data_IF_385774194448
#
_entry.id   IF_385774194448
#
_cell.length_a   1.000
_cell.length_b   1.000
_cell.length_c   1.000
_cell.angle_alpha   90.00
_cell.angle_beta   90.00
_cell.angle_gamma   90.00
#
_symmetry.space_group_name_H-M   'P 1'
#
loop_
_entity.id
_entity.type
_entity.pdbx_description
1 polymer ?
#
# COMPACT_ATOMS: atom_id res chain seq x y z
N UNK A 1 -5.10 35.14 -15.95
CA UNK A 1 -5.82 34.30 -15.23
C UNK A 1 -4.73 33.42 -14.98
N UNK A 2 -4.88 32.26 -13.47
CA UNK A 2 -4.40 32.19 -13.01
C UNK A 2 -4.26 30.19 -14.06
N UNK A 3 -2.93 30.09 -14.07
CA UNK A 3 -2.68 29.03 -14.84
C UNK A 3 -2.57 27.20 -14.02
N UNK A 4 -2.35 27.81 -13.26
CA UNK A 4 -2.77 26.41 -12.46
C UNK A 4 -4.11 25.90 -12.07
N UNK A 5 -4.64 24.67 -12.37
CA UNK A 5 -5.45 24.57 -12.05
C UNK A 5 -6.46 23.44 -11.32
N UNK A 6 -4.89 22.66 -11.05
CA UNK A 6 -4.43 21.24 -10.30
C UNK A 6 -3.25 21.22 -9.75
N UNK A 7 -2.85 20.94 -8.39
CA UNK A 7 -1.81 20.73 -7.98
C UNK A 7 -2.32 18.94 -7.51
N UNK A 8 -1.11 17.84 -8.39
CA UNK A 8 -0.82 16.59 -7.77
C UNK A 8 -0.09 16.47 -6.57
N UNK A 9 0.27 15.81 -6.25
CA UNK A 9 1.00 14.85 -4.81
C UNK A 9 1.22 13.72 -5.17
N UNK A 10 2.82 13.56 -4.77
CA UNK A 10 3.82 12.41 -4.46
C UNK A 10 4.41 11.93 -3.96
N UNK A 11 3.94 12.04 -2.33
CA UNK A 11 4.84 12.14 -1.35
C UNK A 11 5.34 10.87 -0.41
N UNK A 12 4.76 10.10 -0.69
CA UNK A 12 5.05 8.53 -0.15
C UNK A 12 4.04 8.54 1.34
N UNK A 13 3.55 7.58 1.82
CA UNK A 13 2.72 7.44 3.02
C UNK A 13 3.25 8.79 4.07
N UNK A 14 4.55 8.47 4.14
CA UNK A 14 5.37 9.05 5.62
C UNK A 14 5.56 10.51 5.43
N UNK A 15 4.72 11.11 3.99
CA UNK A 15 4.90 12.84 3.48
C UNK A 15 3.67 13.26 3.94
N UNK A 16 2.55 12.29 4.50
CA UNK A 16 1.58 13.06 5.79
C UNK A 16 1.78 12.95 6.96
N UNK A 17 2.30 12.30 7.78
CA UNK A 17 2.95 12.85 8.91
C UNK A 17 1.44 12.35 10.17
N UNK A 18 1.24 11.18 9.07
CA UNK A 18 -0.22 10.72 10.06
C UNK A 18 0.38 10.12 12.04
N UNK A 19 -0.77 10.10 12.54
CA UNK A 19 -0.50 8.86 13.92
C UNK A 19 -1.35 8.09 13.53
N UNK A 20 -1.32 6.72 14.05
CA UNK A 20 -2.22 5.29 14.21
C UNK A 20 -3.76 5.51 13.86
N UNK A 21 -4.13 6.99 14.14
CA UNK A 21 -5.54 7.03 14.02
C UNK A 21 -5.46 7.37 12.38
N UNK A 22 -4.93 7.60 11.54
CA UNK A 22 -4.86 8.74 10.04
C UNK A 22 -5.16 9.81 10.33
N UNK A 23 -4.82 10.50 11.33
CA UNK A 23 -5.18 12.32 11.51
C UNK A 23 -3.71 12.76 11.61
N UNK A 24 -3.55 13.51 10.83
CA UNK A 24 -3.02 14.77 11.46
C UNK A 24 -2.00 14.60 12.52
N UNK A 25 -0.55 14.12 12.70
CA UNK A 25 0.46 14.08 14.53
C UNK A 25 0.72 15.55 13.78
N UNK A 26 0.05 16.64 14.49
CA UNK A 26 0.45 17.97 14.76
C UNK A 26 1.99 18.35 15.27
N UNK A 27 2.43 17.28 17.02
CA UNK A 27 3.34 17.72 16.65
C UNK A 27 5.02 17.43 16.17
N UNK A 28 4.32 16.28 15.24
CA UNK A 28 5.54 15.76 14.06
C UNK A 28 5.76 16.85 13.17
N UNK A 29 4.31 17.63 12.91
CA UNK A 29 4.45 18.88 11.98
C UNK A 29 4.86 20.12 12.41
N UNK A 30 4.80 20.40 13.71
CA UNK A 30 5.05 21.17 14.47
C UNK A 30 6.72 21.31 14.11
N UNK A 31 7.35 20.02 14.57
CA UNK A 31 8.84 20.18 14.80
C UNK A 31 9.66 20.05 13.45
N UNK A 32 8.96 19.18 12.69
CA UNK A 32 9.37 19.52 10.84
C UNK A 32 9.38 20.91 10.31
N UNK A 33 8.15 22.01 10.37
CA UNK A 33 8.26 23.23 10.02
C UNK A 33 8.96 24.14 10.62
N UNK A 34 9.50 23.77 11.82
CA UNK A 34 10.47 24.83 12.49
C UNK A 34 11.91 24.49 11.89
N UNK A 35 12.40 23.47 11.06
CA UNK A 35 13.64 23.64 11.04
C UNK A 35 14.14 24.46 9.56
N UNK A 36 14.79 26.08 9.60
CA UNK A 36 14.82 27.01 9.36
C UNK A 36 15.83 26.87 7.78
N UNK A 37 15.33 25.97 7.15
CA UNK A 37 16.04 25.55 5.86
C UNK A 37 15.12 25.66 4.86
N UNK A 38 15.37 26.21 3.52
CA UNK A 38 14.02 26.25 2.58
C UNK A 38 13.78 24.97 1.55
N UNK A 39 14.36 24.01 2.18
CA UNK A 39 14.32 22.48 1.88
C UNK A 39 13.70 21.37 2.62
N UNK A 40 13.28 21.75 3.99
CA UNK A 40 12.07 20.57 4.61
C UNK A 40 11.11 20.71 5.16
N UNK A 41 10.36 21.55 3.96
CA UNK A 41 8.63 21.87 4.41
C UNK A 41 7.99 21.06 4.22
N UNK A 42 6.72 20.72 4.94
CA UNK A 42 6.19 19.78 4.98
C UNK A 42 4.74 19.90 3.92
N UNK A 43 4.55 18.94 3.32
CA UNK A 43 3.32 18.75 1.92
C UNK A 43 2.13 20.16 2.69
N UNK A 44 1.89 20.00 3.61
CA UNK A 44 0.87 20.87 4.46
C UNK A 44 1.24 22.42 4.18
N UNK A 45 1.90 22.45 4.70
CA UNK A 45 2.82 23.87 4.59
C UNK A 45 2.93 24.55 3.31
N UNK A 46 3.38 23.94 2.35
CA UNK A 46 3.20 24.65 0.90
C UNK A 46 1.99 24.79 0.38
N UNK A 47 0.99 23.66 0.62
CA UNK A 47 -0.44 23.58 0.03
C UNK A 47 -0.90 24.74 0.86
N UNK A 48 -0.55 25.25 2.38
CA UNK A 48 -1.34 26.56 3.03
C UNK A 48 -0.90 27.73 2.37
N UNK A 49 0.57 27.64 1.70
CA UNK A 49 1.22 28.89 1.24
C UNK A 49 0.69 29.38 -0.12
N UNK A 50 0.37 28.44 -0.90
CA UNK A 50 -0.40 28.03 -2.47
C UNK A 50 -1.84 28.65 -1.91
N UNK A 51 -2.61 28.33 -1.29
CA UNK A 51 -4.02 28.15 -1.10
C UNK A 51 -4.19 30.03 -0.47
N UNK A 52 -3.31 30.28 0.37
CA UNK A 52 -3.28 31.66 0.67
C UNK A 52 -3.05 32.23 -0.31
N UNK A 53 -1.85 31.97 -0.84
CA UNK A 53 -1.73 32.82 -2.21
C UNK A 53 -3.16 33.14 -3.63
N UNK A 54 -3.42 31.99 -3.73
CA UNK A 54 -4.17 31.83 -4.51
C UNK A 54 -5.84 32.57 -3.91
N UNK A 55 -6.19 32.24 -2.46
CA UNK A 55 -7.09 32.90 -1.99
C UNK A 55 -7.13 34.50 -2.35
N UNK A 56 -6.05 35.40 -2.05
CA UNK A 56 -5.73 36.96 -2.06
C UNK A 56 -5.86 37.23 -3.36
N UNK A 57 -5.04 36.54 -4.30
CA UNK A 57 -5.10 37.03 -5.34
C UNK A 57 -6.29 37.02 -6.45
N UNK A 58 -7.05 35.82 -6.23
CA UNK A 58 -8.15 35.46 -7.40
C UNK A 58 -9.46 34.74 -6.97
N UNK A 59 -9.36 34.16 -5.53
CA UNK A 59 -10.31 33.02 -5.36
C UNK A 59 -10.79 32.52 -6.40
N UNK A 60 -10.20 31.67 -7.31
CA UNK A 60 -10.71 31.01 -8.24
C UNK A 60 -10.63 29.00 -7.80
N UNK A 61 -11.55 28.21 -8.32
CA UNK A 61 -11.60 27.19 -7.45
C UNK A 61 -9.80 26.64 -7.54
N UNK A 62 -10.35 25.36 -7.33
CA UNK A 62 -8.25 24.34 -7.03
C UNK A 62 -9.11 23.07 -6.54
N UNK A 63 -8.34 22.47 -7.43
CA UNK A 63 -7.96 20.92 -7.49
C UNK A 63 -6.69 20.60 -6.81
N UNK A 64 -7.25 19.51 -5.20
CA UNK A 64 -5.60 19.19 -5.06
C UNK A 64 -5.84 17.61 -5.01
N UNK A 65 -4.91 16.81 -6.03
CA UNK A 65 -5.13 15.53 -6.20
C UNK A 65 -4.05 14.67 -5.70
N UNK A 66 -4.66 13.91 -4.80
CA UNK A 66 -3.72 12.83 -4.32
C UNK A 66 -3.23 11.72 -5.14
N UNK A 67 -1.92 11.16 -5.32
CA UNK A 67 -1.57 10.13 -6.07
C UNK A 67 -0.41 9.17 -5.71
N UNK A 68 -0.61 9.09 -4.39
CA UNK A 68 0.15 8.18 -2.92
C UNK A 68 -0.95 7.03 -2.87
N UNK A 69 -0.47 5.90 -2.63
CA UNK A 69 -0.89 4.55 -2.46
C UNK A 69 -1.80 4.48 -1.22
N UNK A 70 -2.70 5.59 -0.89
CA UNK A 70 -3.30 5.66 0.20
C UNK A 70 -4.96 5.23 -0.09
N UNK A 71 -5.05 4.61 1.10
CA UNK A 71 -7.21 4.60 1.00
C UNK A 71 -7.77 5.99 1.08
N UNK A 72 -8.75 6.34 0.24
CA UNK A 72 -9.25 7.20 0.37
C UNK A 72 -8.59 8.76 0.11
N UNK A 73 -7.18 8.65 -0.14
CA UNK A 73 -6.11 9.26 -0.19
C UNK A 73 -6.74 11.38 -0.39
N UNK A 74 -7.51 11.65 -1.46
CA UNK A 74 -8.02 13.16 -1.41
C UNK A 74 -8.76 12.89 -0.12
N UNK A 75 -9.93 12.51 -0.01
CA UNK A 75 -10.29 12.77 1.48
C UNK A 75 -9.47 12.86 2.99
N UNK A 76 -8.14 11.96 2.98
CA UNK A 76 -7.22 11.79 3.69
C UNK A 76 -6.69 13.26 3.96
N UNK A 77 -6.43 13.58 2.52
CA UNK A 77 -5.44 14.88 2.28
C UNK A 77 -6.01 16.06 2.60
N UNK A 78 -7.93 16.06 2.60
CA UNK A 78 -8.45 17.01 2.82
C UNK A 78 -8.57 17.02 4.20
N UNK A 79 -8.83 16.44 4.73
CA UNK A 79 -9.15 16.07 6.52
C UNK A 79 -8.01 16.15 7.18
N UNK A 80 -6.76 15.81 6.53
CA UNK A 80 -5.72 16.52 7.43
C UNK A 80 -5.04 17.89 7.04
N UNK A 81 -5.29 18.53 6.00
CA UNK A 81 -5.29 19.30 5.30
C UNK A 81 -6.08 20.60 6.69
N UNK A 82 -7.72 20.11 6.74
CA UNK A 82 -8.28 21.07 7.85
C UNK A 82 -7.99 21.00 9.05
N UNK A 83 -7.73 20.07 9.80
CA UNK A 83 -6.41 19.81 11.05
C UNK A 83 -5.32 20.53 10.56
N UNK A 84 -4.66 20.81 10.25
CA UNK A 84 -3.09 21.39 10.08
C UNK A 84 -3.51 23.34 9.91
N UNK A 85 -4.64 23.62 9.12
CA UNK A 85 -5.00 24.96 8.95
C UNK A 85 -5.85 25.19 10.35
N UNK A 86 -6.53 24.07 11.48
CA UNK A 86 -6.84 24.96 12.39
C UNK A 86 -6.06 24.71 13.50
N UNK A 87 -4.72 23.94 13.64
CA UNK A 87 -3.09 24.29 14.15
C UNK A 87 -2.83 25.26 14.61
N UNK A 88 -2.90 26.08 13.08
CA UNK A 88 -1.93 27.25 12.30
C UNK A 88 -2.88 28.18 12.73
N UNK A 89 -4.21 27.94 13.53
CA UNK A 89 -5.02 29.39 13.52
C UNK A 89 -5.64 30.57 12.53
N UNK A 90 -5.95 29.07 10.78
CA UNK A 90 -6.27 29.84 9.89
C UNK A 90 -7.65 29.54 9.20
N UNK A 91 -7.81 29.87 10.41
CA UNK A 91 -10.05 29.36 10.23
C UNK A 91 -10.57 30.53 9.02
N UNK A 92 -9.94 31.60 8.17
CA UNK A 92 -10.87 32.42 7.14
C UNK A 92 -10.05 31.35 5.95
N UNK A 93 -9.04 31.03 5.52
CA UNK A 93 -8.54 30.10 4.78
C UNK A 93 -8.95 28.52 4.75
N UNK A 94 -9.36 28.43 6.23
CA UNK A 94 -9.89 26.85 5.98
C UNK A 94 -11.46 27.01 5.52
N UNK A 95 -11.75 27.97 5.98
CA UNK A 95 -13.52 28.03 5.45
C UNK A 95 -13.06 28.28 3.61
N UNK A 96 -12.78 29.23 3.40
CA UNK A 96 -12.54 29.32 1.50
C UNK A 96 -11.98 27.92 1.20
N UNK A 97 -11.35 26.86 1.63
CA UNK A 97 -11.06 25.70 1.25
C UNK A 97 -12.22 24.89 0.77
N UNK A 98 -12.75 25.07 2.11
CA UNK A 98 -14.26 23.89 2.16
C UNK A 98 -15.27 24.36 0.61
N UNK A 99 -15.18 25.68 0.32
CA UNK A 99 -16.08 25.97 -0.91
C UNK A 99 -15.19 26.27 -2.26
N UNK A 100 -14.00 26.16 -1.98
CA UNK A 100 -13.26 26.56 -3.53
C UNK A 100 -12.10 25.44 -3.90
N UNK A 101 -12.17 24.22 -3.06
CA UNK A 101 -10.74 23.25 -2.91
C UNK A 101 -11.38 22.12 -3.49
N UNK A 102 -11.26 21.42 -4.44
CA UNK A 102 -11.55 19.57 -4.29
C UNK A 102 -10.54 19.12 -3.97
N UNK A 103 -10.77 17.80 -3.13
CA UNK A 103 -9.76 16.53 -3.51
C UNK A 103 -10.07 15.14 -3.97
N UNK A 104 -10.03 15.23 -5.14
CA UNK A 104 -10.70 13.77 -5.40
C UNK A 104 -9.86 12.57 -5.01
N UNK A 105 -10.41 11.55 -4.61
CA UNK A 105 -9.83 10.36 -4.45
C UNK A 105 -9.20 9.77 -5.57
N UNK A 106 -8.19 8.78 -5.82
CA UNK A 106 -7.53 8.27 -6.61
C UNK A 106 -7.10 7.08 -6.54
N UNK A 107 -7.05 5.64 -7.11
CA UNK A 107 -6.86 4.43 -7.21
C UNK A 107 -5.69 4.57 -8.47
N UNK A 108 -4.35 4.50 -8.18
CA UNK A 108 -3.34 4.55 -8.96
C UNK A 108 -2.60 3.25 -8.66
N UNK A 109 -2.10 2.79 -10.33
CA UNK A 109 -1.43 1.62 -10.01
C UNK A 109 -0.76 1.40 -11.25
N UNK A 110 0.54 1.36 -10.91
CA UNK A 110 1.84 0.68 -12.01
C UNK A 110 3.06 0.61 -11.22
N UNK A 111 3.64 -0.75 -12.13
CA UNK A 111 4.81 -1.05 -10.93
C UNK A 111 5.98 0.09 -11.61
N UNK A 112 6.42 0.36 -11.30
CA UNK A 112 7.44 0.98 -11.57
C UNK A 112 8.80 0.96 -10.30
N UNK A 113 9.55 0.06 -10.40
CA UNK A 113 11.13 0.02 -9.75
C UNK A 113 11.76 1.27 -9.42
N UNK A 114 12.78 0.63 -8.93
CA UNK A 114 13.71 1.89 -8.78
C UNK A 114 15.14 1.53 -9.75
N UNK A 115 15.04 2.60 -9.95
CA UNK A 115 15.96 1.94 -11.47
C UNK A 115 17.39 1.72 -10.96
N UNK A 116 17.93 1.03 -11.72
CA UNK A 116 19.32 0.45 -11.13
C UNK A 116 20.19 1.27 -11.74
N UNK A 117 21.21 1.18 -11.54
CA UNK A 117 22.72 2.14 -11.88
C UNK A 117 22.94 1.75 -13.15
N UNK A 118 22.69 0.71 -13.96
CA UNK A 118 22.87 0.75 -15.25
C UNK A 118 22.15 0.99 -16.25
N UNK A 119 20.30 1.40 -15.87
CA UNK A 119 19.47 1.56 -16.60
C UNK A 119 19.91 2.66 -17.81
N UNK A 120 19.87 3.50 -17.03
CA UNK A 120 20.39 4.57 -18.48
C UNK A 120 21.80 4.21 -18.82
N UNK A 121 22.55 3.14 -19.27
CA UNK A 121 23.09 2.83 -19.53
C UNK A 121 22.47 1.82 -21.13
N UNK A 122 21.71 1.46 -20.44
CA UNK A 122 20.88 -0.12 -21.27
C UNK A 122 19.84 1.01 -22.29
N UNK A 123 19.40 2.02 -21.99
CA UNK A 123 18.87 2.93 -22.53
C UNK A 123 19.54 3.60 -23.56
N UNK A 124 20.67 3.99 -23.09
CA UNK A 124 21.69 4.33 -24.52
C UNK A 124 21.80 3.60 -25.31
N UNK A 125 22.57 2.39 -24.95
CA UNK A 125 22.79 0.78 -25.65
C UNK A 125 22.04 0.61 -27.06
N UNK A 126 20.16 0.79 -25.83
CA UNK A 126 18.89 0.20 -26.81
C UNK A 126 18.81 1.30 -27.99
N UNK A 127 18.49 2.10 -27.15
CA UNK A 127 17.78 3.68 -28.12
C UNK A 127 18.83 4.80 -28.98
N UNK A 128 20.39 4.79 -28.16
CA UNK A 128 21.09 6.05 -28.33
C UNK A 128 21.28 6.78 -27.28
N UNK A 129 20.21 6.89 -26.93
CA UNK A 129 19.24 8.11 -26.02
C UNK A 129 20.44 8.29 -24.61
N UNK A 130 21.26 9.22 -24.69
CA UNK A 130 21.83 9.71 -23.14
C UNK A 130 20.71 10.29 -21.91
N UNK A 131 20.42 10.14 -21.37
CA UNK A 131 19.93 10.56 -19.88
C UNK A 131 20.28 10.02 -19.03
N UNK A 132 20.27 11.06 -17.89
CA UNK A 132 20.68 10.67 -16.43
C UNK A 132 19.14 10.33 -15.40
N UNK A 133 18.33 10.33 -16.16
CA UNK A 133 16.90 10.06 -15.43
C UNK A 133 15.86 9.45 -16.09
N UNK A 134 16.54 8.13 -16.17
CA UNK A 134 15.57 7.34 -16.92
C UNK A 134 14.46 6.69 -15.82
N UNK A 135 13.15 6.38 -16.29
CA UNK A 135 12.56 5.09 -15.79
C UNK A 135 12.25 3.88 -16.27
N UNK A 136 12.23 2.79 -15.59
CA UNK A 136 11.45 1.77 -16.48
C UNK A 136 10.10 1.56 -15.44
N UNK A 137 9.14 0.72 -16.26
CA UNK A 137 7.97 -0.08 -15.56
C UNK A 137 7.16 -0.57 -16.26
N UNK A 138 5.97 -1.64 -15.78
CA UNK A 138 5.24 -2.50 -16.72
C UNK A 138 4.47 -1.97 -17.54
N UNK A 139 4.10 -2.58 -18.52
CA UNK A 139 3.08 -1.51 -19.38
C UNK A 139 1.76 -1.98 -19.31
N UNK A 140 1.43 -2.19 -17.82
CA UNK A 140 0.07 -2.07 -17.64
C UNK A 140 -0.21 -0.83 -17.01
N UNK A 141 -0.83 -0.05 -16.85
CA UNK A 141 -1.16 1.17 -16.00
C UNK A 141 -2.92 1.45 -15.81
N UNK A 142 -3.19 2.12 -14.56
CA UNK A 142 -4.66 2.61 -14.62
C UNK A 142 -4.43 3.49 -13.41
N UNK A 143 -5.55 3.94 -13.73
CA UNK A 143 -5.75 5.43 -12.86
C UNK A 143 -6.97 5.67 -13.19
N UNK A 144 -7.74 5.88 -11.96
CA UNK A 144 -9.34 6.04 -11.34
C UNK A 144 -9.24 7.01 -10.64
N UNK A 145 -10.32 8.01 -10.82
CA UNK A 145 -10.41 8.84 -9.79
C UNK A 145 -11.77 9.50 -9.83
N UNK A 146 -12.02 10.05 -8.41
CA UNK A 146 -13.56 10.61 -8.41
C UNK A 146 -13.44 11.97 -8.93
N UNK A 147 -14.75 12.04 -9.66
CA UNK A 147 -14.53 13.03 -11.16
C UNK A 147 -15.39 14.34 -9.74
N UNK A 148 -14.64 15.05 -9.24
CA UNK A 148 -14.82 15.80 -8.37
C UNK A 148 -13.39 17.01 -8.74
N UNK A 149 -13.90 17.44 -9.91
CA UNK A 149 -12.42 18.63 -10.08
C UNK A 149 -13.10 19.91 -9.99
N UNK A 150 -12.66 20.59 -9.49
CA UNK A 150 -12.93 22.43 -9.59
C UNK A 150 -11.87 22.58 -10.17
N UNK A 151 -12.46 23.79 -10.89
CA UNK A 151 -11.01 24.13 -12.36
C UNK A 151 -11.42 23.40 -13.53
N UNK A 152 -10.68 23.56 -14.63
CA UNK A 152 -10.48 23.49 -16.11
C UNK A 152 -9.48 21.68 -15.28
N UNK A 153 -9.83 20.67 -16.04
CA UNK A 153 -9.16 19.22 -16.00
C UNK A 153 -8.75 18.77 -17.53
N UNK A 154 -7.33 18.34 -17.42
CA UNK A 154 -7.33 17.79 -19.14
C UNK A 154 -8.31 16.71 -19.47
N UNK A 155 -8.99 16.32 -20.76
CA UNK A 155 -9.71 15.36 -21.06
C UNK A 155 -8.64 13.87 -20.44
N UNK A 156 -8.53 13.45 -19.89
CA UNK A 156 -7.51 12.32 -19.24
C UNK A 156 -8.45 10.91 -19.41
N UNK A 157 -9.24 11.04 -19.56
CA UNK A 157 -10.35 9.79 -20.06
C UNK A 157 -9.97 9.67 -21.35
N UNK A 158 -9.29 10.27 -22.69
CA UNK A 158 -8.60 9.96 -23.63
C UNK A 158 -7.46 9.38 -23.60
N UNK A 159 -6.99 9.59 -22.07
CA UNK A 159 -5.40 8.54 -22.15
C UNK A 159 -5.83 7.21 -21.41
N UNK A 160 -6.76 7.07 -21.12
CA UNK A 160 -7.40 5.89 -20.53
C UNK A 160 -7.53 5.81 -19.23
N UNK A 161 -7.68 7.18 -18.37
CA UNK A 161 -8.11 7.59 -16.46
C UNK A 161 -9.68 7.09 -17.06
N UNK A 162 -10.15 6.13 -15.87
CA UNK A 162 -11.32 6.52 -15.50
C UNK A 162 -12.11 7.94 -14.58
N UNK A 163 -12.95 7.83 -14.85
CA UNK A 163 -13.49 8.79 -13.69
C UNK A 163 -14.91 8.35 -13.29
N UNK A 164 -14.55 7.94 -11.61
CA UNK A 164 -16.25 7.18 -10.94
C UNK A 164 -16.44 7.89 -10.22
N UNK A 165 -17.78 7.83 -9.46
CA UNK A 165 -18.36 8.40 -8.54
C UNK A 165 -17.50 8.20 -7.18
N UNK A 166 -17.30 6.63 -7.33
CA UNK A 166 -16.27 6.15 -5.95
C UNK A 166 -15.68 5.25 -6.49
N UNK A 167 -14.16 5.63 -5.67
CA UNK A 167 -12.92 4.94 -5.88
C UNK A 167 -12.91 3.60 -4.85
N UNK A 168 -13.50 3.48 -4.01
CA UNK A 168 -13.05 2.71 -3.24
C UNK A 168 -13.25 1.17 -3.76
N UNK A 169 -14.13 0.77 -4.66
CA UNK A 169 -14.30 -0.67 -5.18
C UNK A 169 -13.32 -1.30 -5.50
N UNK A 170 -12.38 0.00 -5.97
CA UNK A 170 -10.87 0.04 -6.74
C UNK A 170 -9.81 -0.50 -6.06
N UNK A 171 -9.85 0.65 -5.23
CA UNK A 171 -8.77 0.70 -4.19
C UNK A 171 -9.04 -0.43 -3.31
N UNK A 172 -10.37 -1.32 -3.03
CA UNK A 172 -10.22 -2.21 -2.01
C UNK A 172 -9.83 -3.27 -2.92
N UNK A 173 -10.07 -3.53 -4.12
CA UNK A 173 -9.66 -4.60 -5.14
C UNK A 173 -8.18 -4.88 -5.29
N UNK A 174 -7.51 -3.79 -5.43
CA UNK A 174 -6.17 -3.64 -5.63
C UNK A 174 -5.29 -3.90 -4.63
N UNK A 175 -6.19 -3.76 -3.54
CA UNK A 175 -4.96 -3.74 -2.14
C UNK A 175 -5.51 -5.08 -2.19
N UNK A 176 -6.48 -5.36 -1.85
CA UNK A 176 -6.70 -7.37 -1.74
C UNK A 176 -6.54 -8.21 -2.53
N UNK A 177 -6.42 -8.26 -3.43
CA UNK A 177 -6.10 -8.83 -5.04
C UNK A 177 -4.48 -8.87 -5.35
N UNK A 178 -4.00 -7.59 -5.16
CA UNK A 178 -2.65 -7.27 -5.61
C UNK A 178 -2.03 -7.01 -4.55
N UNK A 179 -2.07 -6.22 -3.93
CA UNK A 179 -1.31 -5.80 -2.27
C UNK A 179 -1.33 -7.47 -1.35
N UNK A 180 -2.65 -7.72 -1.87
CA UNK A 180 -2.77 -8.72 -0.55
C UNK A 180 -1.98 -10.27 -1.17
N UNK A 181 -1.73 -10.48 -1.99
CA UNK A 181 -1.55 -11.88 -2.94
C UNK A 181 0.18 -11.61 -2.86
N UNK A 182 0.57 -10.34 -3.04
CA UNK A 182 2.05 -10.00 -2.63
C UNK A 182 2.84 -10.67 -1.35
N UNK A 183 2.03 -9.87 -0.51
CA UNK A 183 1.98 -10.18 0.78
C UNK A 183 1.70 -12.14 1.29
N UNK A 184 0.81 -12.46 0.99
CA UNK A 184 0.18 -13.95 0.86
C UNK A 184 1.16 -14.64 0.75
N UNK A 185 1.93 -14.74 -0.83
CA UNK A 185 3.16 -15.61 -1.20
C UNK A 185 4.76 -15.27 -0.68
N UNK A 186 4.99 -13.92 -0.48
CA UNK A 186 6.50 -13.64 -0.55
C UNK A 186 7.17 -14.54 0.73
N UNK A 187 6.59 -14.59 2.02
CA UNK A 187 6.84 -15.31 2.42
C UNK A 187 7.35 -16.74 2.85
N UNK A 188 6.92 -17.27 1.56
CA UNK A 188 6.56 -18.81 1.51
C UNK A 188 7.87 -19.02 0.53
N UNK A 189 7.54 -17.97 -0.58
CA UNK A 189 9.10 -18.24 -1.27
C UNK A 189 9.95 -17.47 -1.26
N UNK A 190 10.10 -16.93 0.10
CA UNK A 190 11.33 -16.69 0.33
C UNK A 190 12.29 -17.43 1.23
N UNK A 191 11.17 -18.55 2.49
CA UNK A 191 11.74 -19.48 3.22
C UNK A 191 12.02 -20.66 1.81
N UNK A 192 11.82 -20.87 0.59
CA UNK A 192 11.83 -21.47 -0.71
C UNK A 192 12.82 -20.87 -0.83
N UNK A 193 13.70 -20.12 -0.36
CA UNK A 193 15.24 -19.82 -1.54
C UNK A 193 14.67 -18.57 -2.66
N UNK A 194 13.75 -18.04 -2.91
CA UNK A 194 13.45 -17.43 -4.36
C UNK A 194 14.06 -16.27 -4.13
N UNK A 195 14.91 -15.25 -4.83
CA UNK A 195 15.47 -13.83 -5.05
C UNK A 195 14.48 -13.04 -4.93
N UNK A 196 13.87 -13.15 -6.62
CA UNK A 196 12.73 -12.54 -6.82
C UNK A 196 10.87 -13.35 -7.00
N UNK A 197 9.88 -12.30 -6.96
CA UNK A 197 8.46 -12.72 -6.91
C UNK A 197 7.97 -13.18 -8.56
N UNK A 198 8.89 -12.87 -9.76
CA UNK A 198 8.43 -13.42 -11.12
C UNK A 198 9.19 -15.21 -10.87
N UNK A 199 10.07 -15.61 -10.15
CA UNK A 199 10.44 -16.55 -10.40
C UNK A 199 9.61 -17.65 -9.58
N UNK A 200 9.25 -16.68 -8.40
CA UNK A 200 8.39 -17.04 -6.93
C UNK A 200 6.54 -17.75 -7.85
N UNK A 201 6.05 -17.06 -8.28
CA UNK A 201 4.78 -17.17 -8.83
C UNK A 201 4.56 -18.08 -10.09
N UNK A 202 5.53 -18.68 -10.81
CA UNK A 202 5.98 -19.65 -11.33
C UNK A 202 6.06 -20.96 -11.38
N UNK A 203 6.68 -21.03 -9.78
CA UNK A 203 6.73 -22.25 -9.25
C UNK A 203 5.42 -23.06 -9.50
N UNK A 204 5.31 -24.21 -9.39
CA UNK A 204 3.90 -24.80 -9.58
C UNK A 204 2.89 -24.96 -8.08
N UNK A 205 4.33 -25.32 -7.27
CA UNK A 205 3.24 -25.00 -5.89
C UNK A 205 2.89 -23.77 -5.26
N UNK A 206 3.84 -22.76 -5.63
CA UNK A 206 3.49 -20.91 -4.91
C UNK A 206 2.39 -20.36 -6.13
N UNK A 207 2.70 -20.96 -7.45
CA UNK A 207 1.19 -20.74 -8.29
C UNK A 207 0.24 -21.45 -8.02
N UNK A 208 0.05 -22.20 -7.82
CA UNK A 208 -1.38 -22.77 -7.19
C UNK A 208 -1.67 -22.19 -5.69
N UNK A 209 -0.92 -21.68 -4.83
CA UNK A 209 -0.85 -21.25 -3.54
C UNK A 209 -1.53 -19.63 -4.09
N UNK A 210 -0.82 -18.91 -4.67
CA UNK A 210 -1.69 -17.66 -5.51
C UNK A 210 -3.12 -18.10 -6.19
N UNK A 211 -3.42 -19.36 -6.77
CA UNK A 211 -4.57 -19.06 -7.62
C UNK A 211 -5.60 -19.73 -6.12
N UNK A 212 -5.60 -20.23 -5.19
CA UNK A 212 -6.17 -20.65 -4.16
C UNK A 212 -6.37 -19.28 -3.34
N UNK A 213 -5.19 -18.67 -2.81
CA UNK A 213 -5.82 -17.68 -1.78
C UNK A 213 -6.84 -16.64 -2.63
N UNK A 214 -6.41 -16.22 -3.67
CA UNK A 214 -7.13 -15.44 -4.48
C UNK A 214 -9.15 -15.95 -4.68
N UNK A 215 -8.70 -17.44 -5.31
CA UNK A 215 -10.27 -17.88 -5.56
C UNK A 215 -11.01 -18.55 -4.48
N UNK A 216 -10.37 -18.73 -3.45
CA UNK A 216 -11.26 -19.23 -2.53
C UNK A 216 -11.49 -18.33 -1.18
N UNK A 217 -10.53 -17.24 -1.18
CA UNK A 217 -10.72 -16.23 0.17
C UNK A 217 -10.52 -14.75 0.02
N UNK A 218 -9.66 -14.20 -1.24
CA UNK A 218 -10.03 -12.76 -1.59
C UNK A 218 -10.91 -12.23 -2.31
N UNK A 219 -11.37 -13.35 -3.33
CA UNK A 219 -12.36 -12.58 -4.02
C UNK A 219 -14.05 -13.04 -3.49
N UNK A 220 -14.28 -14.19 -2.95
CA UNK A 220 -15.71 -14.39 -2.56
C UNK A 220 -15.94 -13.44 -1.36
N UNK A 221 -14.59 -12.54 -0.70
CA UNK A 221 -14.53 -11.64 0.47
C UNK A 221 -15.13 -10.28 0.10
N UNK A 222 -14.58 -9.78 -1.13
CA UNK A 222 -14.86 -8.47 -2.01
C UNK A 222 -16.30 -8.54 -2.34
N UNK A 223 -16.75 -7.09 -2.26
CA UNK A 223 -18.59 -6.95 -3.07
C UNK A 223 -18.23 -7.43 -4.28
N UNK A 224 -19.45 -8.21 -3.92
CA UNK A 224 -20.00 -9.10 -5.56
C UNK A 224 -20.75 -7.94 -6.37
N UNK A 225 -20.96 -7.03 -6.17
CA UNK A 225 -21.38 -6.01 -6.69
C UNK A 225 -20.10 -4.94 -7.49
N UNK A 226 -18.92 -5.05 -7.14
CA UNK A 226 -17.94 -4.08 -7.36
C UNK A 226 -18.05 -4.32 -9.19
N UNK A 227 -17.86 -2.76 -9.17
CA UNK A 227 -17.88 -2.44 -11.07
C UNK A 227 -16.75 -3.34 -11.60
N UNK A 228 -16.29 -3.92 -11.11
CA UNK A 228 -14.75 -4.76 -11.78
C UNK A 228 -15.01 -6.29 -11.71
N UNK A 229 -14.51 -6.69 -12.86
CA UNK A 229 -14.70 -7.98 -13.03
C UNK A 229 -13.30 -8.21 -12.00
N UNK A 230 -13.53 -8.90 -11.11
CA UNK A 230 -12.34 -9.21 -10.02
C UNK A 230 -11.73 -10.37 -10.47
N UNK A 231 -12.09 -11.34 -11.22
CA UNK A 231 -11.50 -12.19 -12.19
C UNK A 231 -10.77 -12.02 -13.14
N UNK A 232 -10.85 -11.56 -13.67
CA UNK A 232 -9.94 -10.84 -15.11
C UNK A 232 -9.26 -10.26 -14.29
N UNK A 233 -9.52 -9.07 -13.14
CA UNK A 233 -7.65 -7.89 -12.37
C UNK A 233 -7.44 -9.15 -11.94
N UNK A 234 -7.91 -10.64 -11.29
CA UNK A 234 -6.52 -11.54 -10.56
C UNK A 234 -6.04 -11.81 -11.30
N UNK A 235 -6.44 -12.44 -12.81
CA UNK A 235 -5.55 -13.29 -13.73
C UNK A 235 -4.79 -12.24 -14.32
N UNK A 236 -4.88 -10.88 -14.23
CA UNK A 236 -4.20 -9.75 -14.83
C UNK A 236 -2.73 -9.27 -14.08
N UNK A 237 -3.64 -9.62 -12.76
CA UNK A 237 -2.20 -9.12 -11.51
C UNK A 237 -1.89 -10.58 -11.62
N UNK A 238 -2.00 -11.78 -11.71
CA UNK A 238 -0.62 -12.87 -11.71
C UNK A 238 -0.06 -12.58 -13.27
N UNK A 239 -0.57 -11.84 -14.51
CA UNK A 239 0.04 -12.27 -15.68
C UNK A 239 1.18 -10.97 -15.05
N UNK A 240 0.99 -9.78 -14.59
CA UNK A 240 1.73 -8.72 -14.38
C UNK A 240 3.02 -9.24 -13.18
N UNK A 241 2.70 -10.57 -12.12
CA UNK A 241 3.99 -10.73 -11.29
C UNK A 241 4.37 -11.56 -12.26
N UNK A 242 4.20 -12.26 -13.27
CA UNK A 242 5.61 -13.08 -14.12
C UNK A 242 6.32 -12.15 -15.02
N UNK A 243 6.48 -10.79 -14.84
CA UNK A 243 7.03 -9.99 -15.41
C UNK A 243 8.52 -10.32 -14.96
N UNK A 244 9.19 -10.47 -15.94
CA UNK A 244 10.13 -10.87 -15.60
C UNK A 244 11.35 -9.46 -15.53
N UNK A 245 10.76 -8.60 -16.72
CA UNK A 245 11.60 -7.55 -17.39
C UNK A 245 11.51 -6.39 -16.18
N UNK A 246 10.43 -6.32 -15.22
CA UNK A 246 10.50 -5.61 -13.63
C UNK A 246 10.53 -6.54 -12.43
N UNK A 247 11.14 -7.40 -12.38
CA UNK A 247 11.31 -8.40 -11.55
C UNK A 247 11.73 -7.93 -10.31
N UNK A 248 11.06 -7.72 -9.14
CA UNK A 248 10.77 -7.58 -7.73
C UNK A 248 11.29 -8.13 -6.68
N UNK A 249 12.47 -7.75 -6.47
CA UNK A 249 13.29 -8.46 -4.86
C UNK A 249 11.71 -9.34 -4.16
N UNK A 250 11.92 -10.57 -3.26
CA UNK A 250 11.86 -11.02 -2.16
C UNK A 250 11.91 -9.76 -1.17
N UNK A 251 12.69 -9.13 -0.78
CA UNK A 251 13.21 -8.42 0.32
C UNK A 251 12.54 -7.05 0.34
N UNK A 252 12.39 -6.43 -0.81
CA UNK A 252 11.48 -5.16 -0.77
C UNK A 252 9.93 -5.52 -0.54
N UNK A 253 9.40 -6.78 -1.27
CA UNK A 253 7.91 -7.20 -1.02
C UNK A 253 7.75 -7.46 0.30
N UNK A 254 8.55 -8.05 1.18
CA UNK A 254 8.47 -8.98 2.32
C UNK A 254 8.69 -8.40 3.96
N UNK A 255 9.39 -6.90 3.51
CA UNK A 255 9.71 -5.95 4.41
C UNK A 255 8.10 -5.54 5.05
N UNK A 256 8.58 -4.78 6.06
CA UNK A 256 7.18 -4.43 7.21
C UNK A 256 5.76 -4.64 7.03
N UNK A 257 6.19 -6.15 7.33
CA UNK A 257 5.01 -7.07 7.68
C UNK A 257 4.57 -6.54 8.64
N UNK A 258 4.27 -6.26 10.09
CA UNK A 258 4.19 -5.25 10.78
C UNK A 258 2.61 -4.83 9.86
N UNK A 259 3.06 -4.26 9.55
CA UNK A 259 1.76 -3.21 8.84
C UNK A 259 1.12 -3.56 7.39
N UNK A 260 2.16 -4.62 6.81
CA UNK A 260 1.39 -5.00 5.85
C UNK A 260 0.23 -5.85 5.81
N UNK A 261 0.12 -6.88 6.80
CA UNK A 261 -0.56 -7.99 7.44
C UNK A 261 -2.35 -7.34 7.80
N UNK A 262 -2.16 -6.27 8.65
CA UNK A 262 -3.28 -5.31 8.62
C UNK A 262 -3.94 -5.33 7.46
N UNK A 263 -2.93 -4.23 6.91
CA UNK A 263 -3.63 -3.61 5.55
C UNK A 263 -4.28 -4.79 4.75
N UNK A 264 -3.66 -5.24 4.51
CA UNK A 264 -3.96 -6.04 3.24
C UNK A 264 -4.20 -7.73 3.22
N UNK A 265 -3.67 -8.14 4.44
CA UNK A 265 -4.02 -9.67 4.85
C UNK A 265 -5.56 -9.71 5.68
N UNK A 266 -5.67 -9.02 6.60
CA UNK A 266 -6.66 -8.81 7.62
C UNK A 266 -7.58 -8.96 7.22
N UNK A 267 -8.15 -7.97 6.17
CA UNK A 267 -9.54 -8.13 5.69
C UNK A 267 -10.12 -9.01 5.16
N UNK A 268 -9.12 -9.71 4.69
CA UNK A 268 -9.68 -11.03 4.02
C UNK A 268 -9.60 -12.31 4.85
N UNK A 269 -8.98 -12.17 5.75
CA UNK A 269 -9.03 -12.77 7.20
C UNK A 269 -10.93 -13.06 8.14
N UNK A 270 -11.07 -11.67 8.38
CA UNK A 270 -12.23 -11.14 8.63
C UNK A 270 -13.36 -11.35 7.81
N UNK A 271 -13.23 -11.02 6.76
CA UNK A 271 -14.38 -11.49 5.54
C UNK A 271 -14.45 -12.85 5.02
N UNK A 272 -13.45 -13.92 5.48
CA UNK A 272 -13.40 -15.33 5.87
C UNK A 272 -14.33 -15.36 6.51
N UNK A 273 -13.53 -15.43 7.76
CA UNK A 273 -14.18 -16.28 9.41
C UNK A 273 -15.78 -15.42 8.84
N UNK A 274 -16.09 -14.21 9.13
CA UNK A 274 -17.39 -13.71 9.33
C UNK A 274 -18.46 -14.15 7.63
N UNK A 275 -17.98 -15.15 6.59
CA UNK A 275 -18.69 -15.49 5.88
C UNK A 275 -18.59 -17.11 5.99
N UNK A 276 -18.04 -17.33 6.85
CA UNK A 276 -17.83 -19.26 6.75
C UNK A 276 -16.85 -19.69 6.35
N UNK A 277 -16.28 -19.10 5.38
CA UNK A 277 -14.76 -19.92 4.33
C UNK A 277 -13.80 -19.82 5.31
N UNK A 278 -13.08 -21.00 5.12
CA UNK A 278 -11.81 -21.41 5.89
C UNK A 278 -10.67 -20.78 5.20
N UNK A 279 -9.69 -19.56 5.91
CA UNK A 279 -8.62 -19.11 5.35
C UNK A 279 -7.64 -19.79 5.60
N UNK A 280 -7.55 -20.65 4.80
CA UNK A 280 -6.25 -21.92 4.90
C UNK A 280 -4.79 -21.10 4.07
N UNK A 281 -4.83 -20.83 2.88
CA UNK A 281 -4.19 -19.65 2.62
C UNK A 281 -3.42 -18.51 2.94
N UNK A 282 -4.38 -17.57 3.80
CA UNK A 282 -4.29 -16.69 4.74
C UNK A 282 -3.46 -16.84 6.24
N UNK A 283 -3.95 -18.09 6.48
CA UNK A 283 -3.53 -18.35 7.77
C UNK A 283 -1.90 -19.13 7.51
N UNK A 284 -1.64 -20.28 6.96
CA UNK A 284 -0.46 -20.43 5.89
C UNK A 284 0.34 -19.08 5.25
N UNK A 285 0.14 -17.67 5.18
CA UNK A 285 0.87 -16.78 5.29
C UNK A 285 0.98 -16.37 6.29
N UNK A 286 0.42 -16.26 7.64
CA UNK A 286 0.80 -15.46 8.91
C UNK A 286 1.77 -16.11 9.08
N UNK A 287 1.91 -17.95 9.13
CA UNK A 287 2.52 -18.48 9.80
C UNK A 287 3.80 -18.55 9.04
N UNK A 288 4.26 -18.28 7.66
CA UNK A 288 5.39 -18.29 6.95
C UNK A 288 6.04 -17.38 7.17
N UNK A 289 5.33 -16.08 7.32
CA UNK A 289 5.90 -14.92 7.76
C UNK A 289 6.34 -15.04 9.57
N UNK A 290 5.60 -15.89 9.97
CA UNK A 290 6.45 -16.16 11.77
C UNK A 290 7.63 -17.12 11.80
N UNK A 291 7.51 -17.65 10.74
CA UNK A 291 9.04 -18.70 10.31
C UNK A 291 9.83 -17.65 10.21
N UNK A 292 9.84 -16.93 9.09
CA UNK A 292 10.70 -16.11 8.24
C UNK A 292 11.31 -15.24 9.46
N UNK A 293 10.40 -14.56 10.30
CA UNK A 293 10.70 -13.39 11.25
C UNK A 293 11.96 -14.48 12.35
N UNK A 294 11.28 -15.62 12.65
CA UNK A 294 11.93 -16.47 13.81
C UNK A 294 13.48 -16.71 13.55
N UNK A 295 13.35 -17.19 11.95
CA UNK A 295 14.88 -17.75 11.38
C UNK A 295 15.60 -16.48 11.31
N UNK A 296 15.06 -14.84 10.92
CA UNK A 296 16.11 -13.95 10.78
C UNK A 296 16.53 -13.76 12.41
N UNK A 297 15.50 -13.03 13.40
CA UNK A 297 15.47 -13.12 14.47
C UNK A 297 17.01 -14.22 15.40
N UNK A 298 16.77 -15.39 15.17
CA UNK A 298 18.31 -16.54 15.49
C UNK A 298 19.30 -16.15 14.74
N UNK A 299 19.40 -15.61 13.56
CA UNK A 299 20.34 -15.94 12.36
C UNK A 299 20.43 -16.65 11.76
N UNK A 300 19.65 -17.82 11.63
CA UNK A 300 19.21 -18.80 10.49
C UNK A 300 19.36 -18.70 9.60
N UNK A 301 18.77 -17.44 9.13
CA UNK A 301 18.16 -17.12 7.96
C UNK A 301 19.21 -15.36 7.25
N UNK A 302 19.95 -16.21 6.18
CA UNK A 302 20.52 -14.53 5.57
C UNK A 302 19.98 -14.00 4.78
N UNK A 303 18.03 -13.65 4.56
CA UNK A 303 17.60 -13.17 4.41
C UNK A 303 17.04 -11.72 4.67
N UNK A 304 17.50 -10.64 4.13
CA UNK A 304 17.08 -8.95 4.36
C UNK A 304 16.41 -8.74 4.44
N UNK A 305 15.12 -9.27 5.76
CA UNK A 305 13.90 -8.78 5.94
C UNK A 305 14.33 -7.36 7.15
N UNK A 306 13.45 -6.66 6.56
CA UNK A 306 13.43 -5.20 7.23
C UNK A 306 12.32 -4.47 8.01
N UNK A 307 12.09 -4.46 9.10
CA UNK A 307 10.78 -4.14 9.54
C UNK A 307 10.74 -3.07 10.60
N UNK A 308 10.41 -2.14 10.54
CA UNK A 308 10.25 -0.54 11.56
C UNK A 308 9.79 -1.64 12.86
N UNK A 309 9.32 -2.32 13.65
CA UNK A 309 8.82 -3.02 14.24
C UNK A 309 9.00 -3.86 14.85
N UNK A 310 10.48 -4.29 14.21
CA UNK A 310 11.16 -6.08 14.02
C UNK A 310 11.27 -6.23 15.84
N UNK A 311 11.66 -5.11 16.69
CA UNK A 311 11.92 -5.13 18.11
C UNK A 311 11.36 -5.28 18.64
N UNK A 312 9.45 -4.76 18.20
CA UNK A 312 8.13 -5.56 19.06
C UNK A 312 8.05 -6.40 18.69
N UNK A 313 8.26 -7.08 17.98
CA UNK A 313 7.72 -8.72 17.15
C UNK A 313 8.84 -9.65 18.01
N UNK A 314 9.63 -9.65 18.53
CA UNK A 314 11.12 -10.16 18.91
C UNK A 314 10.47 -11.02 19.84
N UNK A 315 9.46 -10.10 21.32
CA UNK A 315 9.35 -11.09 22.70
C UNK A 315 8.35 -12.33 22.04
N UNK A 316 7.52 -12.18 20.83
CA UNK A 316 6.74 -13.28 20.22
C UNK A 316 6.51 -14.21 19.40
N UNK A 317 8.45 -13.99 19.45
CA UNK A 317 9.21 -15.31 18.54
C UNK A 317 9.68 -16.30 19.65
N UNK A 318 9.31 -15.99 20.64
CA UNK A 318 10.05 -17.40 21.53
C UNK A 318 9.16 -17.98 21.19
N UNK A 319 9.69 -19.93 22.02
CA UNK A 319 8.65 -20.85 21.87
C UNK A 319 7.89 -20.83 23.00
N UNK A 320 6.86 -20.93 22.23
CA UNK A 320 5.31 -21.45 23.05
C UNK A 320 4.44 -19.98 23.20
N UNK A 321 5.39 -18.68 22.34
CA UNK A 321 4.54 -17.78 21.85
C UNK A 321 3.47 -17.63 20.32
N UNK A 322 3.81 -18.36 19.58
CA UNK A 322 2.88 -18.60 18.43
C UNK A 322 1.82 -18.20 18.35
N UNK A 323 1.10 -18.93 19.59
CA UNK A 323 -0.54 -18.62 19.48
C UNK A 323 -0.78 -16.80 20.44
N UNK A 324 0.30 -16.33 20.60
CA UNK A 324 0.27 -14.95 21.12
C UNK A 324 0.83 -13.90 20.19
N UNK A 325 1.55 -13.98 19.16
CA UNK A 325 1.73 -13.83 18.13
C UNK A 325 0.51 -13.72 17.21
N UNK A 326 -0.71 -14.65 17.01
CA UNK A 326 -1.77 -14.72 16.49
C UNK A 326 -2.78 -13.89 17.34
N UNK A 327 -2.45 -12.81 18.49
CA UNK A 327 -3.40 -12.31 19.30
C UNK A 327 -2.90 -10.80 19.55
N UNK A 328 -1.57 -10.67 19.11
CA UNK A 328 -1.73 -9.14 18.71
C UNK A 328 -2.44 -8.27 18.20
N UNK A 329 -3.36 -7.22 18.62
CA UNK A 329 -4.10 -6.32 18.75
C UNK A 329 -3.99 -4.95 17.61
N UNK A 330 -2.56 -5.00 17.29
CA UNK A 330 -2.18 -4.28 16.78
C UNK A 330 -1.76 -4.44 15.27
N UNK A 331 -2.33 -5.88 15.08
CA UNK A 331 -1.65 -6.22 13.68
C UNK A 331 -3.25 -6.83 13.32
N UNK A 332 -3.99 -8.11 14.34
CA UNK A 332 -4.95 -8.77 14.04
C UNK A 332 -6.18 -7.82 14.62
N UNK A 333 -6.47 -6.66 15.28
CA UNK A 333 -7.38 -5.97 15.93
C UNK A 333 -8.22 -6.83 16.38
N UNK A 334 -9.51 -7.12 17.20
CA UNK A 334 -10.65 -8.17 17.71
C UNK A 334 -10.32 -9.30 17.20
N UNK A 335 -10.13 -9.65 15.67
CA UNK A 335 -10.00 -11.12 14.93
C UNK A 335 -9.93 -12.36 16.09
N UNK A 336 -9.08 -12.05 16.96
CA UNK A 336 -9.05 -12.96 17.69
C UNK A 336 -9.91 -13.68 18.86
N UNK A 337 -10.42 -12.21 19.09
CA UNK A 337 -11.37 -12.10 19.73
C UNK A 337 -13.30 -12.30 19.37
N UNK A 338 -13.06 -12.51 18.31
CA UNK A 338 -14.33 -12.39 17.55
C UNK A 338 -14.31 -14.17 16.97
N UNK A 339 -13.31 -14.62 16.77
CA UNK A 339 -12.91 -15.75 15.91
C UNK A 339 -11.45 -16.44 16.47
N UNK A 340 -12.29 -17.24 18.02
CA UNK A 340 -11.04 -17.64 18.62
C UNK A 340 -10.54 -18.74 18.52
N UNK A 341 -10.72 -19.63 17.00
CA UNK A 341 -10.27 -20.66 16.77
C UNK A 341 -8.75 -19.98 15.80
N UNK A 342 -8.88 -18.56 15.27
CA UNK A 342 -7.92 -18.09 14.40
C UNK A 342 -6.74 -18.30 15.15
N UNK A 343 -6.18 -17.85 16.51
CA UNK A 343 -5.10 -18.06 17.02
C UNK A 343 -4.26 -19.66 17.06
N UNK A 344 -5.63 -21.01 17.36
CA UNK A 344 -5.17 -22.14 17.29
C UNK A 344 -4.85 -22.58 15.96
N UNK A 345 -5.27 -22.47 15.01
CA UNK A 345 -5.14 -22.37 13.47
C UNK A 345 -3.68 -21.71 13.04
N UNK A 346 -3.49 -20.68 13.31
CA UNK A 346 -2.32 -20.18 13.05
C UNK A 346 -0.71 -21.05 13.82
N UNK A 347 -1.40 -20.79 14.91
CA UNK A 347 -0.03 -21.85 15.41
C UNK A 347 0.20 -23.27 15.13
N UNK A 348 -0.77 -23.95 14.88
CA UNK A 348 -0.77 -25.49 14.11
C UNK A 348 0.21 -25.20 12.89
N UNK A 349 -0.38 -24.32 11.91
CA UNK A 349 0.47 -24.02 10.57
C UNK A 349 1.94 -23.50 11.13
N UNK A 350 2.18 -22.83 11.92
CA UNK A 350 3.40 -22.46 12.60
C UNK A 350 4.28 -23.72 12.80
N UNK A 351 3.64 -24.45 13.50
CA UNK A 351 4.46 -25.68 14.00
C UNK A 351 4.84 -26.59 12.83
N UNK A 352 3.86 -26.89 12.02
CA UNK A 352 3.73 -27.49 10.57
C UNK A 352 5.09 -26.55 9.80
N UNK A 353 5.55 -25.42 9.52
CA UNK A 353 6.13 -24.88 8.91
C UNK A 353 7.62 -24.58 9.25
N UNK A 354 7.70 -24.74 10.49
CA UNK A 354 8.97 -24.67 11.71
C UNK A 354 9.57 -25.95 11.26
N UNK A 355 8.61 -27.03 11.29
CA UNK A 355 9.38 -28.26 11.00
C UNK A 355 9.31 -28.96 9.45
N UNK A 356 8.52 -28.23 8.59
CA UNK A 356 8.64 -28.58 6.65
C UNK A 356 10.39 -27.18 6.91
N UNK A 357 10.54 -26.36 7.16
CA UNK A 357 12.20 -25.29 7.17
C UNK A 357 12.83 -25.30 8.22
N UNK A 358 13.01 -26.46 8.92
CA UNK A 358 14.34 -26.82 9.87
C UNK A 358 15.57 -26.94 9.74
N UNK A 359 15.80 -27.38 8.12
CA UNK A 359 16.90 -27.50 7.54
C UNK A 359 17.63 -25.85 6.91
#
# INVERSE_FOLDING_TARGET
QPTVQIISVTVTESGYLLGEDGLLDVDKVLNKSMSKGHDDGTVYEYLMKALKRRKDLCKLPLTVLCCDNLRDNGNMLRRNMELYLEAFGEKDLNAWMQDNVSFPSSMVDRITPKPIQFHSQEVEKKFGIRNDFTIHSEDFIQWVITDDFRGQRPELELAGVSFVKDVSPYEEAKIRILNGSHLGLVHLAALKGFDTYDEAVIDPELSTFFDLLLEKEVIPTLDQNSPIDLKAYAGSVKKRFQNWQIADGLPRIAMDGYSKFRQFLLPTLEGCFDRGINPECSIKSVACWYVLLKKVADGSSSFNYQDPYFSFLKPYLQPGMEQQFARISEIWCDLPQRHPEFPKLVEAEIKHFLNRFKE
#
